data_IF_978997232618
#
_entry.id   IF_978997232618
#
_cell.length_a   1.000
_cell.length_b   1.000
_cell.length_c   1.000
_cell.angle_alpha   90.00
_cell.angle_beta   90.00
_cell.angle_gamma   90.00
#
_symmetry.space_group_name_H-M   'P 1'
#
loop_
_entity.id
_entity.type
_entity.pdbx_description
1 polymer ?
#
# COMPACT_ATOMS: atom_id res chain seq x y z
N UNK A 1 3.88 -2.63 -38.04
CA UNK A 1 5.15 -2.86 -37.06
C UNK A 1 4.75 -1.59 -36.26
N UNK A 2 4.12 -1.97 -34.97
CA UNK A 2 3.75 -0.67 -34.01
C UNK A 2 4.35 -1.12 -32.85
N UNK A 3 5.33 -1.36 -32.51
CA UNK A 3 5.97 -1.41 -30.97
C UNK A 3 5.60 -0.57 -30.23
N UNK A 4 3.88 -1.32 -29.80
CA UNK A 4 3.57 -0.46 -28.17
C UNK A 4 4.36 -0.99 -27.24
N UNK A 5 5.58 0.23 -26.65
CA UNK A 5 6.41 -0.29 -25.78
C UNK A 5 5.47 -0.02 -24.62
N UNK A 6 5.10 -0.54 -24.00
CA UNK A 6 4.44 -0.98 -22.54
C UNK A 6 5.37 -0.53 -21.98
N UNK A 7 5.61 0.98 -21.25
CA UNK A 7 6.12 1.36 -20.51
C UNK A 7 6.03 0.97 -18.91
N UNK A 8 6.26 -0.52 -18.85
CA UNK A 8 6.17 -1.06 -17.63
C UNK A 8 7.10 -0.34 -17.08
N UNK A 9 6.31 0.09 -15.52
CA UNK A 9 7.41 1.20 -14.79
C UNK A 9 8.45 -0.04 -14.32
N UNK A 10 9.88 0.01 -14.70
CA UNK A 10 10.72 -0.32 -14.15
C UNK A 10 11.24 0.17 -12.71
N UNK A 11 10.53 1.06 -11.72
CA UNK A 11 10.23 1.77 -10.70
C UNK A 11 8.97 1.14 -9.90
N UNK A 12 9.98 0.65 -8.74
CA UNK A 12 9.21 0.39 -7.41
C UNK A 12 7.69 1.35 -6.89
N UNK A 13 6.28 0.59 -6.88
CA UNK A 13 5.57 0.75 -6.39
C UNK A 13 5.07 2.35 -6.69
N UNK A 14 4.40 2.98 -7.48
CA UNK A 14 3.54 4.47 -7.26
C UNK A 14 3.36 4.36 -6.18
N UNK A 15 3.12 6.54 -5.64
CA UNK A 15 2.33 6.46 -5.01
C UNK A 15 0.66 6.29 -4.85
N UNK A 16 0.33 6.56 -5.73
CA UNK A 16 -1.01 6.29 -6.04
C UNK A 16 -1.80 4.02 -5.69
N UNK A 17 -0.27 3.63 -5.70
CA UNK A 17 -0.54 2.49 -6.05
C UNK A 17 -0.37 2.16 -4.54
N UNK A 18 0.60 2.87 -3.56
CA UNK A 18 0.29 2.65 -2.47
C UNK A 18 -0.79 3.46 -1.40
N UNK A 19 -1.23 4.17 -2.08
CA UNK A 19 -2.73 4.41 -1.43
C UNK A 19 -3.60 3.98 -1.36
N UNK A 20 -3.96 3.28 -3.21
CA UNK A 20 -4.53 2.48 -2.93
C UNK A 20 -4.63 1.20 -2.32
N UNK A 21 -3.32 0.32 -1.94
CA UNK A 21 -3.03 -0.41 -0.68
C UNK A 21 -3.28 -0.31 0.63
N UNK A 22 -2.99 1.35 0.88
CA UNK A 22 -3.22 1.68 2.26
C UNK A 22 -4.68 1.67 2.07
N UNK A 23 -5.74 2.04 1.79
CA UNK A 23 -6.79 1.70 1.71
C UNK A 23 -7.57 0.39 1.85
N UNK A 24 -6.64 -0.80 0.56
CA UNK A 24 -7.09 -1.75 0.56
C UNK A 24 -6.70 -2.67 2.63
N UNK A 25 -5.78 -2.35 2.96
CA UNK A 25 -5.38 -2.36 4.93
C UNK A 25 -6.15 -2.06 5.33
N UNK A 26 -6.71 -1.07 5.18
CA UNK A 26 -8.33 -0.34 6.25
C UNK A 26 -9.39 -1.08 5.77
N UNK A 27 -9.33 -1.30 4.96
CA UNK A 27 -11.02 -2.33 4.93
C UNK A 27 -10.77 -4.06 5.42
N UNK A 28 -9.76 -4.50 5.06
CA UNK A 28 -9.01 -5.62 5.81
C UNK A 28 -9.12 -5.65 7.59
N UNK A 29 -8.56 -4.46 7.75
CA UNK A 29 -8.61 -4.61 9.09
C UNK A 29 -10.47 -3.30 10.10
N UNK A 30 -10.89 -3.53 8.99
CA UNK A 30 -13.10 -3.13 9.17
C UNK A 30 -13.23 -4.39 9.33
N UNK A 31 -13.27 -5.50 8.65
CA UNK A 31 -13.74 -6.99 8.39
C UNK A 31 -13.23 -8.06 9.10
N UNK A 32 -12.02 -7.72 9.25
CA UNK A 32 -11.33 -8.47 10.10
C UNK A 32 -11.94 -8.21 11.78
N UNK A 33 -12.29 -7.32 12.34
CA UNK A 33 -12.57 -7.11 13.61
C UNK A 33 -13.96 -8.28 13.88
N UNK A 34 -14.56 -8.75 12.88
CA UNK A 34 -15.26 -10.08 13.35
C UNK A 34 -15.21 -11.43 13.80
N UNK A 35 -13.73 -11.98 12.68
CA UNK A 35 -13.34 -13.15 12.68
C UNK A 35 -12.01 -13.57 12.74
N UNK A 36 -11.37 -12.51 12.35
CA UNK A 36 -9.46 -12.77 12.09
C UNK A 36 -8.89 -12.71 13.54
N UNK A 37 -8.08 -14.26 13.62
CA UNK A 37 -6.84 -14.02 14.06
C UNK A 37 -6.17 -12.64 14.98
N UNK A 38 -5.27 -12.76 15.88
CA UNK A 38 -4.67 -11.41 16.53
C UNK A 38 -3.49 -11.36 15.22
N UNK A 39 -3.02 -12.36 14.71
CA UNK A 39 -1.75 -12.72 13.74
C UNK A 39 -2.19 -12.12 12.52
N UNK A 40 -3.15 -12.39 12.41
CA UNK A 40 -3.38 -11.78 10.82
C UNK A 40 -3.95 -10.32 10.88
N UNK A 41 -4.63 -10.03 12.11
CA UNK A 41 -4.13 -8.50 12.05
C UNK A 41 -3.00 -7.37 12.40
N UNK A 42 -2.42 -8.16 12.93
CA UNK A 42 -0.36 -7.96 12.99
C UNK A 42 0.13 -7.86 11.97
N UNK A 43 -0.27 -8.38 10.77
CA UNK A 43 0.46 -8.42 9.17
C UNK A 43 -0.21 -7.19 9.09
N UNK A 44 -1.73 -7.14 8.95
CA UNK A 44 -2.08 -5.92 7.79
C UNK A 44 -1.35 -4.91 8.81
N UNK A 45 -1.44 -4.38 9.90
CA UNK A 45 -1.35 -3.33 10.36
C UNK A 45 0.27 -2.82 10.43
N UNK A 46 1.58 -4.35 10.15
CA UNK A 46 2.55 -3.73 10.01
C UNK A 46 2.77 -3.57 8.76
N UNK A 47 1.88 -3.95 7.60
CA UNK A 47 2.09 -3.79 5.92
C UNK A 47 1.66 -2.62 6.10
N UNK A 48 0.20 -1.88 6.74
CA UNK A 48 0.33 -0.86 6.79
C UNK A 48 0.78 0.60 7.27
N UNK A 49 1.95 -0.02 8.15
CA UNK A 49 3.10 0.89 8.69
C UNK A 49 4.41 0.96 7.73
N UNK A 50 4.50 0.17 6.88
CA UNK A 50 5.16 0.32 5.51
C UNK A 50 5.01 1.00 4.47
N UNK A 51 3.52 1.09 3.93
CA UNK A 51 3.06 1.56 3.25
C UNK A 51 3.04 3.28 3.54
N UNK A 52 2.51 3.71 4.80
CA UNK A 52 3.04 4.81 5.28
C UNK A 52 3.99 5.81 5.39
N UNK A 53 5.39 4.70 5.91
CA UNK A 53 6.17 4.95 5.82
C UNK A 53 7.23 5.19 4.48
N UNK A 54 6.64 4.33 3.39
CA UNK A 54 7.20 4.40 2.14
C UNK A 54 6.47 6.10 1.61
N UNK A 55 5.22 5.98 1.71
CA UNK A 55 4.35 7.76 1.31
C UNK A 55 5.30 8.51 1.97
N UNK A 56 5.46 8.56 3.31
CA UNK A 56 5.87 9.49 4.08
C UNK A 56 6.93 10.00 3.41
N UNK A 57 8.27 8.85 3.14
CA UNK A 57 9.56 9.33 2.11
C UNK A 57 9.27 9.84 1.15
N UNK A 58 8.42 9.69 0.17
CA UNK A 58 8.21 9.90 -1.46
C UNK A 58 7.25 11.43 -1.39
N UNK A 59 6.56 11.51 -0.05
CA UNK A 59 5.82 13.12 0.15
C UNK A 59 6.30 13.81 0.90
N UNK A 60 7.92 14.38 1.13
CA UNK A 60 8.03 15.28 2.55
C UNK A 60 7.32 16.35 2.53
N UNK A 61 6.21 16.01 3.30
CA UNK A 61 5.08 17.44 4.28
C UNK A 61 6.09 18.55 3.99
N UNK A 62 4.98 19.62 3.67
CA UNK A 62 5.92 20.51 4.15
C UNK A 62 6.13 21.13 5.62
N UNK A 63 7.55 21.10 6.12
CA UNK A 63 8.38 21.05 7.59
C UNK A 63 7.53 22.42 8.34
#
# INVERSE_FOLDING_TARGET
MTTTTEDRPAHGRSVRELIAELAGTEDDLREARADASLAHRSGVVRRQARIVRELRRRSPGPR
#
